data_IF_221021453377
#
_entry.id   IF_221021453377
#
_cell.length_a   1.000
_cell.length_b   1.000
_cell.length_c   1.000
_cell.angle_alpha   90.00
_cell.angle_beta   90.00
_cell.angle_gamma   90.00
#
_symmetry.space_group_name_H-M   'P 1'
#
loop_
_entity.id
_entity.type
_entity.pdbx_description
1 polymer ?
#
# COMPACT_ATOMS: atom_id res chain seq x y z
N UNK A 1 26.95 11.41 -14.59
CA UNK A 1 25.96 11.96 -15.58
C UNK A 1 25.45 10.72 -16.95
N UNK A 2 24.91 10.83 -17.49
CA UNK A 2 24.29 9.38 -18.09
C UNK A 2 25.56 9.22 -19.88
N UNK A 3 25.69 8.02 -19.64
CA UNK A 3 26.70 7.89 -20.87
C UNK A 3 27.08 8.74 -21.83
N UNK A 4 26.17 8.52 -22.46
CA UNK A 4 25.80 9.01 -23.52
C UNK A 4 25.80 10.50 -23.89
N UNK A 5 25.63 11.29 -22.88
CA UNK A 5 25.88 12.33 -22.84
C UNK A 5 27.71 12.98 -22.48
N UNK A 6 28.23 12.61 -21.45
CA UNK A 6 29.60 12.14 -21.23
C UNK A 6 30.02 12.05 -22.78
N UNK A 7 29.84 11.19 -23.64
CA UNK A 7 30.46 11.04 -24.96
C UNK A 7 30.25 12.09 -25.89
N UNK A 8 28.78 12.69 -25.84
CA UNK A 8 28.75 13.30 -26.88
C UNK A 8 28.80 14.83 -26.85
N UNK A 9 28.40 15.42 -25.32
CA UNK A 9 28.46 16.71 -24.68
C UNK A 9 27.63 17.31 -25.02
N UNK A 10 25.93 16.47 -25.77
CA UNK A 10 24.72 17.07 -25.88
C UNK A 10 23.64 16.23 -25.75
N UNK A 11 22.62 16.72 -24.55
CA UNK A 11 21.45 16.12 -24.40
C UNK A 11 21.27 15.30 -25.14
N UNK A 12 20.93 13.75 -24.94
CA UNK A 12 20.65 12.19 -25.52
C UNK A 12 18.79 12.00 -24.86
N UNK A 13 18.11 12.03 -25.70
CA UNK A 13 17.10 11.38 -25.36
C UNK A 13 16.59 9.33 -25.88
N UNK A 14 16.28 8.92 -25.13
CA UNK A 14 15.97 7.82 -25.17
C UNK A 14 14.56 7.58 -24.78
N UNK A 15 13.56 6.47 -25.58
CA UNK A 15 12.34 6.65 -25.54
C UNK A 15 12.06 5.13 -26.41
N UNK A 16 11.65 3.93 -25.68
CA UNK A 16 11.48 2.94 -26.50
C UNK A 16 9.71 2.95 -26.77
N UNK A 17 9.99 1.98 -28.14
CA UNK A 17 8.49 1.50 -28.96
C UNK A 17 7.88 1.06 -27.73
N UNK A 18 6.90 0.53 -28.25
CA UNK A 18 5.79 -0.82 -27.14
C UNK A 18 6.80 -1.68 -27.38
N UNK A 19 6.80 -2.22 -28.76
CA UNK A 19 7.31 -4.00 -28.82
C UNK A 19 9.01 -4.34 -28.12
N UNK A 20 9.86 -2.78 -28.19
CA UNK A 20 11.00 -2.98 -27.02
C UNK A 20 10.60 -3.04 -25.66
N UNK A 21 9.62 -2.42 -25.48
CA UNK A 21 8.92 -2.35 -23.64
C UNK A 21 8.89 -3.69 -23.60
N UNK A 22 8.38 -4.68 -24.28
CA UNK A 22 7.51 -6.14 -24.11
C UNK A 22 8.82 -7.31 -24.65
N UNK A 23 9.72 -6.43 -24.93
CA UNK A 23 10.82 -7.36 -25.22
C UNK A 23 12.28 -7.45 -24.26
N UNK A 24 12.06 -5.85 -23.95
CA UNK A 24 13.24 -5.42 -22.86
C UNK A 24 12.94 -5.28 -21.70
N UNK A 25 11.59 -4.81 -20.95
CA UNK A 25 11.29 -4.25 -19.98
C UNK A 25 11.41 -5.95 -19.58
N UNK A 26 10.79 -5.47 -17.72
CA UNK A 26 10.60 -6.98 -16.71
C UNK A 26 9.58 -7.40 -16.43
N UNK A 27 9.37 -8.44 -17.19
CA UNK A 27 8.15 -9.15 -17.01
C UNK A 27 7.90 -9.54 -15.66
N UNK A 28 6.64 -10.30 -15.06
CA UNK A 28 6.32 -10.55 -13.68
C UNK A 28 5.19 -11.44 -13.30
N UNK A 29 5.22 -11.65 -12.53
CA UNK A 29 4.69 -13.12 -11.82
C UNK A 29 5.90 -14.35 -12.26
N UNK A 30 6.05 -15.65 -12.91
CA UNK A 30 6.57 -16.86 -13.60
C UNK A 30 6.85 -17.47 -12.05
N UNK A 31 5.88 -17.98 -11.68
CA UNK A 31 5.94 -18.90 -10.48
C UNK A 31 5.54 -20.61 -11.36
N UNK A 32 6.56 -21.31 -10.76
CA UNK A 32 5.49 -22.77 -10.90
C UNK A 32 5.56 -23.50 -9.48
N UNK A 33 4.00 -23.44 -9.29
CA UNK A 33 4.16 -24.03 -7.37
C UNK A 33 3.29 -24.99 -7.53
N UNK A 34 4.25 -26.23 -6.29
CA UNK A 34 3.03 -26.96 -5.75
C UNK A 34 2.85 -26.93 -4.81
N UNK A 35 2.19 -27.17 -3.96
CA UNK A 35 1.17 -26.37 -2.64
C UNK A 35 0.21 -27.78 -2.39
N UNK A 36 0.27 -28.44 -0.93
CA UNK A 36 -0.21 -29.19 -0.23
C UNK A 36 -0.92 -28.78 1.31
N UNK A 37 -2.12 -28.72 1.48
CA UNK A 37 -3.01 -28.00 2.61
C UNK A 37 -3.53 -29.29 3.46
N UNK A 38 -3.22 -29.67 4.51
CA UNK A 38 -3.73 -30.28 5.71
C UNK A 38 -4.99 -29.44 6.44
N UNK A 39 -6.22 -30.47 6.74
CA UNK A 39 -7.06 -30.18 7.25
C UNK A 39 -7.34 -31.36 8.14
N UNK A 40 -8.43 -30.86 9.70
CA UNK A 40 -8.46 -32.36 10.45
C UNK A 40 -9.71 -32.48 10.22
N UNK A 41 -10.52 -33.29 10.87
CA UNK A 41 -11.91 -33.60 10.98
C UNK A 41 -12.95 -33.01 10.69
N UNK A 42 -12.53 -31.59 11.10
CA UNK A 42 -13.74 -30.57 11.51
C UNK A 42 -13.59 -29.30 10.51
N UNK A 43 -12.56 -29.71 9.35
CA UNK A 43 -12.15 -28.61 8.06
C UNK A 43 -11.40 -27.41 8.84
N UNK A 44 -10.62 -27.66 9.94
CA UNK A 44 -9.36 -26.75 10.75
C UNK A 44 -7.98 -27.08 9.68
N UNK A 45 -7.38 -25.88 9.47
CA UNK A 45 -6.13 -26.18 8.71
C UNK A 45 -5.04 -26.31 9.70
N UNK A 46 -4.42 -27.30 9.29
CA UNK A 46 -3.37 -28.02 10.19
C UNK A 46 -2.05 -27.81 9.76
N UNK A 47 -1.71 -27.43 8.48
CA UNK A 47 -0.54 -27.00 7.88
C UNK A 47 -0.36 -26.48 6.73
N UNK A 48 0.70 -26.25 6.00
CA UNK A 48 0.33 -25.72 4.66
C UNK A 48 2.00 -25.41 3.81
N UNK A 49 2.15 -26.35 2.78
CA UNK A 49 3.73 -26.65 2.40
C UNK A 49 3.74 -26.00 0.94
N UNK A 50 4.94 -25.47 0.40
CA UNK A 50 4.92 -24.81 -0.64
C UNK A 50 6.04 -24.67 -1.28
N UNK A 51 6.35 -26.05 -2.24
CA UNK A 51 7.83 -26.04 -3.22
C UNK A 51 7.49 -25.21 -4.72
N UNK A 52 8.32 -23.96 -4.56
CA UNK A 52 7.95 -22.88 -5.81
C UNK A 52 9.33 -22.46 -6.82
N UNK A 53 9.54 -23.00 -7.90
CA UNK A 53 10.24 -22.18 -8.71
C UNK A 53 9.80 -21.41 -9.16
N UNK A 54 10.44 -20.05 -9.23
CA UNK A 54 10.31 -18.90 -9.69
C UNK A 54 11.65 -18.05 -10.73
N UNK A 55 11.02 -18.23 -12.08
CA UNK A 55 12.21 -17.64 -12.75
C UNK A 55 12.64 -16.31 -12.51
N UNK A 56 13.71 -15.81 -12.83
CA UNK A 56 14.38 -14.16 -13.30
C UNK A 56 14.35 -13.85 -14.02
N UNK A 57 14.46 -14.97 -15.40
CA UNK A 57 15.02 -14.21 -16.21
C UNK A 57 16.71 -14.49 -16.64
N UNK A 58 16.98 -13.75 -17.61
CA UNK A 58 18.55 -14.17 -18.07
C UNK A 58 19.67 -13.26 -17.10
N UNK A 59 19.25 -12.36 -16.07
CA UNK A 59 19.73 -11.64 -15.09
C UNK A 59 18.77 -11.22 -14.53
N UNK A 60 19.23 -10.74 -12.90
CA UNK A 60 18.42 -10.08 -11.81
C UNK A 60 18.55 -9.02 -12.10
N UNK A 61 17.54 -8.66 -12.13
CA UNK A 61 16.80 -7.13 -11.76
C UNK A 61 17.03 -6.54 -10.23
N UNK A 62 16.41 -5.39 -9.92
CA UNK A 62 16.94 -4.83 -8.70
C UNK A 62 16.06 -5.58 -7.35
N UNK A 63 14.38 -5.68 -8.06
CA UNK A 63 13.84 -6.68 -6.63
C UNK A 63 13.57 -8.11 -7.43
N UNK A 64 14.02 -8.75 -8.23
CA UNK A 64 13.97 -10.30 -8.93
C UNK A 64 13.99 -11.13 -8.24
N UNK A 65 15.01 -10.81 -6.68
CA UNK A 65 14.90 -12.13 -5.71
C UNK A 65 14.06 -12.08 -4.55
N UNK A 66 13.66 -10.15 -4.40
CA UNK A 66 12.97 -10.43 -3.24
C UNK A 66 11.36 -10.79 -3.39
N UNK A 67 11.18 -10.53 -4.42
CA UNK A 67 9.34 -10.58 -5.35
C UNK A 67 9.33 -12.08 -4.70
N UNK A 68 9.89 -13.23 -5.49
CA UNK A 68 9.24 -14.69 -5.15
C UNK A 68 9.65 -15.21 -3.89
N UNK A 69 10.38 -14.50 -3.18
CA UNK A 69 10.90 -15.09 -1.96
C UNK A 69 10.17 -14.04 -0.82
N UNK A 70 10.58 -13.59 -0.13
CA UNK A 70 10.37 -12.06 0.83
C UNK A 70 8.54 -12.10 0.56
N UNK A 71 8.54 -10.87 -0.23
CA UNK A 71 6.91 -10.61 -0.83
C UNK A 71 5.98 -11.71 -1.12
N UNK A 72 6.42 -12.64 -1.29
CA UNK A 72 5.92 -14.05 -1.67
C UNK A 72 5.40 -14.78 -0.26
N UNK A 73 6.66 -15.72 0.15
CA UNK A 73 6.72 -16.35 1.33
C UNK A 73 6.49 -16.26 2.78
N UNK A 74 6.55 -15.51 3.07
CA UNK A 74 5.66 -14.21 4.19
C UNK A 74 4.17 -14.62 4.00
N UNK A 75 3.67 -14.27 3.01
CA UNK A 75 2.36 -13.84 3.11
C UNK A 75 1.39 -15.61 2.82
N UNK A 76 1.67 -16.18 2.75
CA UNK A 76 1.53 -18.25 2.47
C UNK A 76 0.30 -18.23 3.81
N UNK A 77 -0.04 -17.40 4.38
CA UNK A 77 -0.46 -17.42 5.88
C UNK A 77 -2.21 -17.11 5.31
N UNK A 78 -2.09 -15.88 4.60
CA UNK A 78 -3.19 -15.01 3.77
C UNK A 78 -3.85 -14.20 5.10
N UNK A 79 -5.11 -14.73 4.62
CA UNK A 79 -6.28 -14.06 5.94
C UNK A 79 -5.96 -15.33 6.95
N UNK A 80 -5.94 -16.30 7.07
CA UNK A 80 -6.12 -17.76 7.88
C UNK A 80 -5.26 -18.04 8.89
N UNK A 81 -5.48 -18.97 9.62
CA UNK A 81 -5.01 -18.88 11.49
C UNK A 81 -4.39 -20.58 10.98
N UNK A 82 -3.14 -20.67 10.42
CA UNK A 82 -2.62 -21.62 10.03
C UNK A 82 -1.25 -22.17 10.66
N UNK A 83 -1.10 -22.68 11.51
CA UNK A 83 0.01 -23.49 12.93
C UNK A 83 1.19 -23.74 12.14
N UNK A 84 1.26 -24.06 10.91
CA UNK A 84 2.55 -24.27 10.32
C UNK A 84 2.20 -24.13 8.80
N UNK A 85 3.70 -23.68 8.77
CA UNK A 85 3.89 -23.27 7.37
C UNK A 85 5.20 -23.67 6.71
N UNK A 86 5.80 -24.03 5.66
CA UNK A 86 7.16 -24.60 5.34
C UNK A 86 6.69 -24.50 3.87
N UNK A 87 7.20 -22.32 3.07
CA UNK A 87 8.20 -22.50 1.73
C UNK A 87 9.09 -22.84 1.51
N UNK A 88 9.40 -23.57 0.35
CA UNK A 88 10.49 -23.26 -0.45
C UNK A 88 10.79 -22.98 -1.52
N UNK A 89 11.58 -21.87 -2.07
CA UNK A 89 11.65 -21.16 -2.76
C UNK A 89 13.02 -21.17 -3.88
N UNK A 90 13.12 -22.21 -5.08
CA UNK A 90 13.84 -22.02 -5.89
C UNK A 90 13.95 -20.91 -7.14
N UNK A 91 15.08 -19.93 -7.11
CA UNK A 91 15.40 -18.97 -8.33
C UNK A 91 15.64 -19.30 -9.18
N UNK A 92 15.91 -19.31 -10.48
CA UNK A 92 15.74 -20.11 -11.66
C UNK A 92 16.63 -18.44 -12.64
N UNK A 93 17.58 -19.19 -13.32
CA UNK A 93 18.43 -18.65 -14.49
C UNK A 93 17.03 -18.55 -15.32
N UNK A 94 17.12 -18.34 -16.55
CA UNK A 94 16.64 -18.37 -17.99
C UNK A 94 16.87 -17.73 -19.12
N UNK A 95 16.65 -18.16 -20.39
CA UNK A 95 17.14 -17.51 -21.77
C UNK A 95 15.81 -16.46 -21.65
N UNK A 96 15.42 -15.57 -21.10
CA UNK A 96 13.98 -14.24 -21.26
C UNK A 96 14.69 -13.22 -20.46
N UNK A 97 13.58 -12.11 -21.07
CA UNK A 97 13.76 -11.25 -20.35
C UNK A 97 13.71 -11.31 -18.71
N UNK A 98 14.60 -10.32 -18.12
CA UNK A 98 14.33 -10.64 -16.68
C UNK A 98 13.00 -10.41 -16.00
N UNK A 99 12.74 -10.51 -14.96
CA UNK A 99 11.06 -10.54 -13.80
C UNK A 99 11.22 -9.69 -13.23
N UNK A 100 10.69 -9.08 -12.50
CA UNK A 100 10.99 -7.97 -11.84
C UNK A 100 9.63 -8.05 -10.94
N UNK A 101 9.04 -6.73 -10.23
CA UNK A 101 7.72 -6.66 -9.34
C UNK A 101 6.86 -5.75 -10.34
N UNK A 102 5.91 -6.23 -10.65
CA UNK A 102 4.74 -5.93 -11.25
C UNK A 102 3.39 -6.19 -10.28
N UNK A 103 2.79 -4.88 -10.04
CA UNK A 103 1.66 -4.27 -8.92
C UNK A 103 1.57 -5.86 -8.18
N UNK A 104 1.84 -5.32 -6.24
CA UNK A 104 1.67 -6.89 -5.68
C UNK A 104 3.04 -7.42 -5.62
N UNK A 105 3.77 -8.07 -6.73
CA UNK A 105 4.83 -8.61 -6.59
C UNK A 105 5.19 -9.74 -5.50
N UNK A 106 5.04 -10.49 -5.98
CA UNK A 106 4.77 -11.56 -4.84
C UNK A 106 3.50 -11.85 -4.30
N UNK A 107 2.86 -11.08 -3.64
CA UNK A 107 1.81 -11.09 -2.85
C UNK A 107 0.80 -11.87 -3.56
N UNK A 108 0.18 -11.64 -5.11
CA UNK A 108 -0.54 -11.60 -5.74
C UNK A 108 -0.46 -13.74 -6.01
N UNK A 109 0.90 -13.59 -6.39
CA UNK A 109 1.11 -15.29 -6.63
C UNK A 109 0.88 -16.20 -5.33
N UNK A 110 1.25 -15.44 -4.08
CA UNK A 110 0.68 -16.00 -2.46
C UNK A 110 -0.92 -15.84 -2.33
N UNK A 111 -1.45 -15.11 -2.77
CA UNK A 111 -2.99 -14.95 -2.69
C UNK A 111 -3.74 -15.82 -3.76
N UNK A 112 -3.19 -15.69 -4.67
CA UNK A 112 -4.02 -16.84 -5.80
C UNK A 112 -3.53 -18.41 -5.47
N UNK A 113 -2.18 -18.62 -5.04
CA UNK A 113 -2.31 -19.91 -4.38
C UNK A 113 -3.31 -20.24 -3.03
N UNK A 114 -2.78 -19.63 -1.75
CA UNK A 114 -3.86 -19.62 -0.82
C UNK A 114 -5.32 -19.89 -1.28
N UNK A 115 -5.94 -18.96 -1.71
CA UNK A 115 -7.67 -18.95 -2.36
C UNK A 115 -7.72 -19.85 -3.11
N UNK A 116 -7.00 -20.52 -3.97
CA UNK A 116 -7.19 -21.80 -4.79
C UNK A 116 -7.09 -23.24 -3.88
N UNK A 117 -6.31 -22.99 -2.89
CA UNK A 117 -6.31 -23.76 -1.71
C UNK A 117 -7.35 -23.90 -1.66
N UNK A 118 -7.88 -22.93 -0.84
CA UNK A 118 -9.07 -22.78 0.15
C UNK A 118 -10.50 -22.81 -0.93
N UNK A 119 -10.32 -22.83 -2.06
CA UNK A 119 -11.61 -23.22 -3.31
C UNK A 119 -11.74 -24.84 -3.30
N UNK A 120 -10.17 -25.25 -3.46
CA UNK A 120 -10.33 -26.63 -3.79
C UNK A 120 -10.60 -27.74 -3.10
N UNK A 121 -10.34 -26.95 -1.31
CA UNK A 121 -9.89 -28.20 -0.48
C UNK A 121 -11.82 -27.97 -0.01
N UNK A 122 -12.79 -26.86 -0.25
CA UNK A 122 -13.61 -26.53 0.22
C UNK A 122 -14.83 -27.37 -0.87
N UNK A 123 -14.64 -27.66 -2.16
CA UNK A 123 -14.75 -28.34 -2.90
C UNK A 123 -14.84 -29.82 -2.98
N UNK A 124 -13.81 -30.27 -2.45
CA UNK A 124 -13.69 -31.66 -2.05
C UNK A 124 -14.25 -31.92 -0.91
N UNK A 125 -14.64 -30.90 0.31
CA UNK A 125 -14.73 -31.52 1.32
C UNK A 125 -16.54 -31.29 1.27
N UNK A 126 -16.90 -30.87 0.30
CA UNK A 126 -18.64 -30.17 -0.16
C UNK A 126 -19.26 -29.61 0.84
N UNK A 127 -17.74 -28.07 1.24
CA UNK A 127 -18.61 -27.28 2.13
C UNK A 127 -18.59 -25.65 1.13
N UNK A 128 -19.45 -24.90 1.87
CA UNK A 128 -19.49 -23.63 0.80
C UNK A 128 -17.85 -22.97 1.43
N UNK A 129 -17.35 -22.47 0.09
CA UNK A 129 -15.98 -21.67 -0.24
C UNK A 129 -15.84 -20.64 0.84
N UNK A 130 -16.79 -20.38 1.17
CA UNK A 130 -17.15 -19.43 2.32
C UNK A 130 -17.29 -19.46 3.64
N UNK A 131 -17.80 -20.63 3.65
CA UNK A 131 -17.87 -21.44 5.07
C UNK A 131 -16.45 -21.85 5.79
N UNK A 132 -16.02 -22.54 4.63
CA UNK A 132 -14.34 -22.95 5.40
C UNK A 132 -13.76 -21.67 5.52
N UNK A 133 -13.64 -20.49 4.41
CA UNK A 133 -12.60 -19.19 5.04
C UNK A 133 -13.01 -18.96 6.12
N UNK A 134 -14.44 -18.84 6.93
CA UNK A 134 -14.86 -18.17 8.02
C UNK A 134 -14.31 -19.05 9.33
N UNK A 135 -14.57 -20.05 8.99
CA UNK A 135 -14.19 -21.31 9.86
C UNK A 135 -12.37 -21.09 9.95
N UNK A 136 -11.60 -20.72 9.10
CA UNK A 136 -10.01 -20.55 8.81
C UNK A 136 -9.14 -19.29 9.24
N UNK A 137 -10.45 -17.99 9.19
CA UNK A 137 -9.94 -17.04 9.29
C UNK A 137 -9.17 -16.63 10.93
N UNK A 138 -8.38 -15.28 10.34
CA UNK A 138 -7.65 -14.94 12.22
C UNK A 138 -8.37 -14.13 12.46
N UNK A 139 -8.71 -14.28 13.87
CA UNK A 139 -10.30 -13.26 14.30
C UNK A 139 -9.27 -12.52 15.91
N UNK A 140 -8.23 -13.06 15.79
CA UNK A 140 -7.27 -12.10 16.93
C UNK A 140 -6.14 -11.35 16.74
N UNK A 141 -6.06 -10.01 17.21
CA UNK A 141 -4.56 -9.12 16.70
C UNK A 141 -4.80 -8.28 17.76
N UNK A 142 -3.20 -8.51 17.74
CA UNK A 142 -1.97 -8.80 17.15
C UNK A 142 -1.77 -9.94 16.61
N UNK A 143 -1.77 -10.51 15.47
CA UNK A 143 -1.40 -12.16 15.11
C UNK A 143 -0.03 -12.24 14.91
N UNK A 144 0.70 -13.05 14.85
CA UNK A 144 2.15 -13.42 14.60
C UNK A 144 1.46 -14.94 13.33
N UNK A 145 2.28 -14.28 12.49
CA UNK A 145 1.53 -15.41 11.27
C UNK A 145 3.47 -16.18 11.39
N UNK A 146 3.11 -17.96 11.22
CA UNK A 146 4.71 -18.37 10.93
C UNK A 146 5.60 -18.24 10.42
N UNK A 147 5.25 -16.94 9.25
CA UNK A 147 6.29 -16.55 7.97
C UNK A 147 6.15 -15.21 8.15
N UNK A 148 6.90 -15.01 9.35
CA UNK A 148 7.17 -13.70 9.59
C UNK A 148 6.47 -12.02 10.14
N UNK A 149 5.13 -12.46 9.25
CA UNK A 149 4.33 -11.48 9.04
C UNK A 149 3.36 -11.19 10.80
N UNK A 150 3.61 -10.06 11.28
CA UNK A 150 2.53 -9.98 12.37
C UNK A 150 1.49 -8.86 12.23
N UNK A 151 0.41 -9.31 12.06
CA UNK A 151 -0.63 -8.48 11.51
C UNK A 151 -1.23 -7.40 12.79
N UNK A 152 -1.39 -6.58 12.40
CA UNK A 152 -1.80 -5.11 13.68
C UNK A 152 -3.18 -5.54 13.67
N UNK A 153 -4.24 -5.62 12.38
CA UNK A 153 -5.48 -5.51 12.53
C UNK A 153 -6.37 -6.54 11.50
N UNK A 154 -7.14 -6.47 11.65
CA UNK A 154 -8.87 -7.18 10.51
C UNK A 154 -9.46 -7.23 11.20
N UNK A 155 -11.05 -7.36 10.26
CA UNK A 155 -11.81 -7.70 10.27
C UNK A 155 -12.63 -8.71 9.14
N UNK A 156 -11.78 -9.40 8.82
CA UNK A 156 -12.00 -10.47 7.50
C UNK A 156 -13.46 -10.93 7.30
N UNK A 157 -14.48 -11.06 8.67
CA UNK A 157 -15.18 -11.20 8.25
C UNK A 157 -16.54 -10.57 8.05
N UNK A 158 -16.31 -9.11 7.79
CA UNK A 158 -17.16 -7.92 7.67
C UNK A 158 -16.74 -7.84 5.91
N UNK A 159 -15.21 -8.21 5.52
CA UNK A 159 -15.11 -7.73 4.07
C UNK A 159 -15.87 -8.97 3.06
N UNK A 160 -15.71 -10.18 3.70
CA UNK A 160 -16.44 -11.26 3.46
C UNK A 160 -17.55 -10.50 3.16
N UNK A 161 -18.88 -10.77 4.55
CA UNK A 161 -19.91 -10.40 4.49
C UNK A 161 -20.40 -9.06 3.52
N UNK A 162 -19.75 -8.01 3.29
CA UNK A 162 -19.98 -7.34 2.48
C UNK A 162 -20.09 -7.39 1.14
N UNK A 163 -19.19 -8.48 0.55
CA UNK A 163 -19.10 -8.63 -0.96
C UNK A 163 -19.69 -9.71 -0.89
N UNK A 164 -20.09 -10.83 -0.04
CA UNK A 164 -21.56 -11.49 -0.61
C UNK A 164 -22.66 -11.22 -0.51
N UNK A 165 -22.99 -10.04 0.24
CA UNK A 165 -24.25 -9.12 -0.03
C UNK A 165 -24.25 -8.48 -1.35
N UNK A 166 -23.12 -7.87 -1.92
CA UNK A 166 -23.47 -7.04 -2.95
C UNK A 166 -23.41 -8.10 -4.23
N UNK A 167 -22.75 -8.87 -3.83
CA UNK A 167 -22.55 -10.19 -5.27
C UNK A 167 -24.27 -10.77 -4.80
N UNK A 168 -24.82 -10.76 -4.49
CA UNK A 168 -26.13 -11.45 -4.40
C UNK A 168 -25.75 -12.75 -3.96
N UNK A 169 -25.18 -13.17 -3.61
CA UNK A 169 -24.51 -14.86 -3.41
C UNK A 169 -25.33 -15.94 -2.92
N UNK A 170 -26.15 -15.66 -2.12
CA UNK A 170 -27.26 -16.47 -2.08
C UNK A 170 -27.93 -16.58 -3.37
N UNK A 171 -28.28 -15.65 -4.34
CA UNK A 171 -28.72 -15.84 -5.27
C UNK A 171 -28.62 -16.76 -6.86
N UNK A 172 -27.27 -17.06 -6.74
CA UNK A 172 -26.31 -17.49 -7.58
C UNK A 172 -27.44 -18.81 -8.09
N UNK A 173 -27.41 -19.81 -7.42
CA UNK A 173 -28.02 -20.61 -7.34
C UNK A 173 -29.13 -20.95 -8.56
N UNK A 174 -29.87 -19.48 -8.34
CA UNK A 174 -30.92 -19.54 -9.39
C UNK A 174 -30.41 -18.95 -11.00
N UNK A 175 -29.36 -18.15 -11.17
CA UNK A 175 -28.56 -17.21 -11.83
C UNK A 175 -28.15 -18.42 -12.52
N UNK A 176 -27.17 -19.54 -11.90
CA UNK A 176 -26.40 -20.87 -12.61
C UNK A 176 -27.54 -21.10 -13.38
N UNK A 177 -28.61 -21.66 -12.93
CA UNK A 177 -29.93 -22.50 -13.80
C UNK A 177 -30.54 -21.81 -14.73
N UNK A 178 -30.05 -20.43 -14.48
CA UNK A 178 -30.98 -19.43 -15.86
C UNK A 178 -30.14 -19.35 -16.77
N UNK A 179 -28.84 -19.34 -16.73
CA UNK A 179 -27.42 -19.45 -17.40
C UNK A 179 -27.27 -20.82 -18.49
N UNK A 180 -27.57 -21.93 -17.59
CA UNK A 180 -27.93 -22.96 -18.34
C UNK A 180 -28.88 -23.26 -18.97
N UNK A 181 -29.90 -22.69 -19.04
CA UNK A 181 -31.22 -22.57 -19.96
C UNK A 181 -30.55 -21.77 -21.07
N UNK A 182 -29.84 -20.76 -21.41
CA UNK A 182 -29.17 -20.31 -22.22
C UNK A 182 -28.03 -21.13 -23.02
N UNK A 183 -27.80 -22.78 -22.41
CA UNK A 183 -26.49 -23.21 -23.44
C UNK A 183 -25.12 -22.46 -22.17
N UNK A 184 -25.43 -21.89 -21.46
CA UNK A 184 -24.04 -21.29 -21.15
C UNK A 184 -23.52 -22.30 -19.45
N UNK A 185 -22.32 -22.00 -19.16
CA UNK A 185 -21.78 -22.21 -18.14
C UNK A 185 -22.06 -21.11 -17.09
N UNK A 186 -21.80 -21.44 -15.63
CA UNK A 186 -21.90 -19.70 -14.93
C UNK A 186 -21.03 -20.40 -13.92
N UNK A 187 -20.19 -19.55 -13.38
CA UNK A 187 -19.16 -19.83 -11.93
C UNK A 187 -19.53 -18.28 -11.27
N UNK A 188 -19.23 -18.61 -9.96
CA UNK A 188 -18.75 -17.56 -9.12
C UNK A 188 -17.65 -18.08 -8.17
N UNK A 189 -16.49 -17.01 -8.44
CA UNK A 189 -15.02 -17.03 -7.24
C UNK A 189 -15.31 -16.09 -6.43
N UNK A 190 -14.36 -16.49 -5.64
CA UNK A 190 -14.17 -15.41 -4.29
C UNK A 190 -12.82 -15.70 -3.83
N UNK A 191 -12.13 -14.21 -3.57
CA UNK A 191 -10.84 -14.11 -3.11
C UNK A 191 -10.67 -13.39 -2.21
N UNK A 192 -10.38 -13.90 -0.72
CA UNK A 192 -10.33 -13.16 0.40
C UNK A 192 -8.58 -13.18 0.66
N UNK A 193 -8.20 -11.89 0.15
CA UNK A 193 -6.78 -11.75 0.23
C UNK A 193 -6.39 -10.77 1.21
N UNK A 194 -5.00 -10.55 1.67
CA UNK A 194 -4.42 -9.82 2.58
C UNK A 194 -3.27 -9.38 1.93
N UNK A 195 -2.63 -7.89 2.26
CA UNK A 195 -1.75 -7.07 1.41
C UNK A 195 -0.43 -6.87 2.37
N UNK A 196 0.63 -7.18 2.70
CA UNK A 196 1.43 -6.42 2.98
C UNK A 196 2.57 -5.21 2.63
N UNK A 197 1.92 -3.93 2.72
CA UNK A 197 1.75 -2.53 2.21
C UNK A 197 2.73 -2.32 3.15
N UNK A 198 3.69 -1.11 2.41
CA UNK A 198 4.53 -0.13 3.21
C UNK A 198 6.45 -0.65 3.20
N UNK A 199 6.27 -1.78 2.96
CA UNK A 199 7.36 -2.48 3.30
C UNK A 199 8.64 -2.24 4.05
N UNK A 200 8.53 -1.85 5.39
CA UNK A 200 9.08 -1.71 5.96
C UNK A 200 8.88 -2.49 7.42
N UNK A 201 9.61 -2.49 9.07
CA UNK A 201 11.01 -1.12 9.12
C UNK A 201 11.82 -1.88 8.76
N UNK A 202 13.21 -0.74 8.30
CA UNK A 202 14.30 -0.81 7.25
C UNK A 202 15.28 -1.64 8.34
N UNK A 203 15.05 -1.83 9.75
CA UNK A 203 15.86 -2.73 10.27
C UNK A 203 15.38 -4.54 10.00
N UNK A 204 14.66 -4.55 9.48
CA UNK A 204 13.67 -5.73 9.09
C UNK A 204 14.16 -6.12 7.36
N UNK A 205 13.91 -5.21 7.18
CA UNK A 205 14.70 -5.79 5.66
C UNK A 205 16.22 -5.73 5.53
N UNK A 206 16.84 -4.97 6.17
CA UNK A 206 18.04 -5.06 6.51
C UNK A 206 18.56 -6.38 6.56
N UNK A 207 18.15 -7.15 8.09
CA UNK A 207 18.35 -8.72 8.09
C UNK A 207 18.27 -9.44 7.07
N UNK A 208 17.07 -8.73 6.12
CA UNK A 208 17.16 -9.69 4.57
C UNK A 208 17.76 -9.58 3.35
N UNK A 209 18.41 -8.75 4.04
CA UNK A 209 19.71 -8.42 2.90
C UNK A 209 19.13 -7.36 1.86
N UNK A 210 18.57 -6.15 2.28
CA UNK A 210 18.49 -5.37 1.13
C UNK A 210 19.37 -4.05 1.17
N UNK A 211 19.83 -4.32 0.27
CA UNK A 211 20.48 -2.51 0.36
C UNK A 211 20.28 -1.20 0.59
N UNK A 212 19.26 -0.84 1.02
CA UNK A 212 18.37 -0.16 1.30
C UNK A 212 18.11 -0.20 2.81
N UNK A 213 17.66 0.94 3.12
CA UNK A 213 16.53 0.62 4.26
C UNK A 213 15.43 1.35 3.35
N UNK A 214 14.07 1.41 3.88
CA UNK A 214 12.97 1.64 3.58
C UNK A 214 11.78 2.91 3.78
N UNK A 215 12.68 3.57 5.13
CA UNK A 215 11.72 4.75 5.37
C UNK A 215 10.90 5.47 4.33
N UNK A 216 10.50 6.70 4.79
CA UNK A 216 10.27 8.03 3.49
C UNK A 216 10.64 9.15 4.12
N UNK A 217 10.78 10.22 3.87
CA UNK A 217 11.34 11.80 3.95
C UNK A 217 9.97 12.94 3.23
N UNK A 218 9.98 13.36 4.21
CA UNK A 218 9.14 14.92 4.25
C UNK A 218 9.47 16.40 4.67
N UNK A 219 9.31 17.22 3.60
CA UNK A 219 9.50 18.98 4.33
C UNK A 219 8.30 19.47 4.08
N UNK A 220 7.49 20.12 4.98
CA UNK A 220 6.69 21.18 4.90
C UNK A 220 7.06 22.40 4.85
N UNK A 221 7.14 22.64 3.78
CA UNK A 221 7.51 24.59 4.34
C UNK A 221 6.18 25.42 3.82
N UNK A 222 5.91 26.36 5.00
CA UNK A 222 4.93 27.42 5.04
C UNK A 222 5.48 28.53 4.46
N UNK A 223 4.83 29.55 2.92
CA UNK A 223 5.61 30.55 2.81
C UNK A 223 4.68 31.90 3.33
N UNK A 224 5.42 32.86 3.65
CA UNK A 224 5.52 34.06 4.30
C UNK A 224 3.49 34.25 4.38
N UNK A 225 3.61 34.14 3.11
CA UNK A 225 1.58 34.49 2.65
C UNK A 225 1.02 33.57 3.15
N UNK A 226 1.37 32.37 3.94
CA UNK A 226 0.32 31.21 4.54
C UNK A 226 0.26 30.36 3.18
N UNK A 227 0.51 30.20 2.18
CA UNK A 227 0.77 29.09 1.30
C UNK A 227 1.59 27.89 1.32
N UNK A 228 1.74 26.74 1.29
CA UNK A 228 2.57 25.61 1.84
C UNK A 228 2.87 24.38 0.56
N UNK A 229 4.08 24.60 0.93
CA UNK A 229 5.17 23.75 -0.03
C UNK A 229 5.31 21.87 0.29
N UNK A 230 4.93 20.88 0.08
CA UNK A 230 5.23 19.87 0.78
C UNK A 230 6.27 19.17 -0.28
N UNK A 231 7.30 19.29 -0.29
CA UNK A 231 8.39 18.27 -0.66
C UNK A 231 8.51 16.66 -0.41
N UNK A 232 8.25 15.75 -1.28
CA UNK A 232 8.18 14.40 -0.74
C UNK A 232 9.19 13.33 -1.49
N UNK A 233 9.90 12.97 -0.63
CA UNK A 233 10.36 11.76 -1.15
C UNK A 233 9.52 10.35 -1.98
N UNK A 234 8.59 10.40 -2.20
CA UNK A 234 7.44 9.57 -2.83
C UNK A 234 7.36 10.38 -4.28
N UNK A 235 7.10 9.53 -5.57
CA UNK A 235 7.54 10.04 -6.57
C UNK A 235 5.99 9.65 -7.67
N UNK A 236 5.12 10.46 -7.85
CA UNK A 236 3.78 10.04 -8.57
C UNK A 236 4.12 9.95 -10.05
N UNK A 237 3.01 8.32 -10.31
CA UNK A 237 3.02 7.78 -11.65
C UNK A 237 1.43 7.45 -11.91
N UNK A 238 0.52 8.52 -11.43
CA UNK A 238 -0.76 8.20 -11.80
C UNK A 238 -1.93 8.11 -10.15
N UNK A 239 -0.86 8.14 -9.52
CA UNK A 239 -2.04 7.65 -8.02
C UNK A 239 -2.60 8.75 -7.44
N UNK A 240 -2.19 9.93 -7.95
CA UNK A 240 -2.52 11.13 -7.13
C UNK A 240 -2.52 11.79 -6.02
N UNK A 241 -0.84 11.69 -5.89
CA UNK A 241 -0.38 11.99 -4.39
C UNK A 241 -0.34 13.86 -4.95
N UNK A 242 -0.41 14.34 -6.02
CA UNK A 242 -0.81 16.00 -5.66
C UNK A 242 -2.06 16.41 -4.90
N UNK A 243 -3.18 15.72 -4.97
CA UNK A 243 -4.21 15.45 -4.50
C UNK A 243 -4.34 14.99 -3.13
N UNK A 244 -3.68 13.93 -2.93
CA UNK A 244 -4.30 13.01 -1.53
C UNK A 244 -3.20 13.65 -0.58
N UNK A 245 -1.68 14.00 -0.68
CA UNK A 245 -1.23 14.76 -0.09
C UNK A 245 -1.13 15.81 0.51
N UNK A 246 -1.98 16.67 -0.15
CA UNK A 246 -2.45 17.91 -0.23
C UNK A 246 -3.73 17.94 0.69
N UNK A 247 -4.39 17.02 0.90
CA UNK A 247 -6.02 16.60 1.33
C UNK A 247 -5.68 16.89 2.94
N UNK A 248 -4.44 15.93 2.72
CA UNK A 248 -4.21 15.54 4.52
C UNK A 248 -3.47 16.63 5.28
N UNK A 249 -2.48 17.64 4.61
CA UNK A 249 -2.33 19.08 4.78
C UNK A 249 -3.08 19.89 4.78
N UNK A 250 -4.49 20.33 4.36
CA UNK A 250 -5.48 20.64 4.20
C UNK A 250 -6.55 20.47 5.41
N UNK A 251 -6.54 19.56 5.77
CA UNK A 251 -7.67 18.63 6.21
C UNK A 251 -7.18 18.77 8.25
N UNK A 252 -5.53 19.23 8.07
CA UNK A 252 -5.14 18.71 9.21
C UNK A 252 -4.62 20.70 9.59
N UNK A 253 -4.54 21.44 9.06
CA UNK A 253 -4.04 22.71 9.03
C UNK A 253 -5.38 23.44 8.92
N UNK A 254 -6.63 23.10 8.47
CA UNK A 254 -7.74 23.85 7.81
C UNK A 254 -7.48 25.26 6.99
N UNK A 255 -6.59 24.62 5.96
CA UNK A 255 -6.37 25.63 4.59
C UNK A 255 -7.15 25.44 3.61
N UNK A 256 -7.38 26.15 2.24
CA UNK A 256 -7.87 25.48 1.26
C UNK A 256 -6.97 24.77 0.42
N UNK A 257 -7.43 23.79 -0.40
CA UNK A 257 -6.46 22.71 -0.97
C UNK A 257 -5.23 23.45 -2.49
N UNK A 258 -5.99 24.96 -2.58
CA UNK A 258 -5.22 25.43 -3.50
C UNK A 258 -4.26 26.38 -3.39
N UNK A 259 -4.77 26.19 -1.73
CA UNK A 259 -2.83 26.56 -1.08
C UNK A 259 -2.05 25.62 -0.82
N UNK A 260 -2.16 24.50 -1.29
CA UNK A 260 -1.23 23.43 -1.09
C UNK A 260 -0.62 23.21 -2.50
N UNK A 261 0.85 23.39 -2.35
CA UNK A 261 1.53 21.99 -3.94
C UNK A 261 2.37 21.21 -3.08
N UNK A 262 2.32 20.11 -3.96
CA UNK A 262 2.99 18.87 -3.89
C UNK A 262 4.54 18.69 -4.80
N UNK A 263 5.48 18.68 -4.07
CA UNK A 263 6.74 18.73 -5.12
C UNK A 263 7.30 17.46 -4.91
N UNK A 264 7.30 16.77 -5.74
CA UNK A 264 8.15 15.22 -6.07
C UNK A 264 8.86 15.00 -7.24
N UNK A 265 9.81 14.16 -7.32
CA UNK A 265 10.64 13.92 -8.52
C UNK A 265 12.04 14.67 -8.73
N UNK A 266 12.31 15.85 -8.21
CA UNK A 266 13.49 16.86 -8.80
C UNK A 266 14.16 16.85 -7.07
N UNK A 267 15.08 15.78 -7.79
CA UNK A 267 16.18 15.50 -6.89
C UNK A 267 16.98 16.61 -5.93
N UNK A 268 17.27 18.10 -7.13
CA UNK A 268 17.77 18.84 -6.36
C UNK A 268 16.83 19.64 -5.31
N UNK A 269 15.76 19.68 -5.12
CA UNK A 269 14.79 20.15 -4.30
C UNK A 269 14.62 19.39 -3.09
N UNK A 270 14.47 17.60 -3.96
CA UNK A 270 13.38 17.31 -3.24
C UNK A 270 14.31 16.07 -1.96
N UNK A 271 13.79 16.12 -0.40
CA UNK A 271 15.29 15.76 0.28
C UNK A 271 15.20 13.74 -0.03
N UNK A 272 16.39 12.93 0.05
CA UNK A 272 16.03 11.88 -0.32
C UNK A 272 15.09 10.96 0.33
N UNK A 273 14.58 10.18 -0.70
CA UNK A 273 13.42 9.05 -0.32
C UNK A 273 13.54 7.78 -1.13
N UNK A 274 12.82 6.66 -0.69
CA UNK A 274 12.64 5.88 -1.68
C UNK A 274 12.02 5.67 -2.40
N UNK A 275 10.73 6.66 -2.87
CA UNK A 275 10.26 6.66 -3.93
C UNK A 275 8.59 5.76 -3.97
N UNK A 276 8.13 5.54 -4.59
CA UNK A 276 6.80 5.07 -4.82
C UNK A 276 6.52 3.33 -5.63
N UNK A 277 6.41 2.23 -4.46
CA UNK A 277 6.30 0.78 -4.82
C UNK A 277 5.54 0.37 -3.57
N UNK A 278 5.18 -0.75 -3.77
CA UNK A 278 4.83 -1.95 -2.84
C UNK A 278 3.44 -1.22 -2.26
N UNK A 279 2.68 -0.28 -2.40
CA UNK A 279 1.46 0.66 -2.07
C UNK A 279 2.23 1.49 -0.55
N UNK A 280 3.59 1.89 -0.89
CA UNK A 280 3.83 2.35 0.53
C UNK A 280 3.89 3.84 0.86
N UNK A 281 3.31 4.68 -0.64
CA UNK A 281 3.46 6.35 -0.74
C UNK A 281 2.53 6.71 0.34
N UNK A 282 1.22 5.81 0.86
CA UNK A 282 0.11 6.85 2.04
C UNK A 282 0.72 5.48 3.09
N UNK A 283 1.26 4.55 3.57
CA UNK A 283 1.48 3.88 5.15
C UNK A 283 2.94 4.78 5.36
N UNK A 284 3.55 5.16 4.15
CA UNK A 284 5.16 5.70 4.88
C UNK A 284 5.50 6.82 4.09
N UNK A 285 5.05 7.40 3.15
CA UNK A 285 4.44 8.82 2.68
C UNK A 285 4.26 9.78 2.99
N UNK A 286 2.77 9.35 3.55
CA UNK A 286 1.68 10.52 3.92
C UNK A 286 1.90 10.30 5.46
N UNK A 287 2.30 9.57 6.08
CA UNK A 287 3.10 9.32 7.71
C UNK A 287 4.31 10.24 7.73
N UNK A 288 5.20 10.73 7.00
CA UNK A 288 6.37 11.61 6.68
C UNK A 288 5.95 12.50 6.94
N UNK A 289 4.69 12.93 6.06
CA UNK A 289 4.14 14.11 5.60
C UNK A 289 3.84 14.69 6.95
N UNK A 290 2.57 13.75 8.05
CA UNK A 290 2.61 13.50 8.85
C UNK A 290 3.13 14.61 10.00
N UNK A 291 4.32 13.31 10.25
CA UNK A 291 5.48 13.81 10.94
C UNK A 291 5.74 15.43 10.59
N UNK A 292 5.92 15.28 9.69
CA UNK A 292 6.84 16.79 9.46
C UNK A 292 5.40 18.16 10.15
N UNK A 293 4.04 17.56 9.74
CA UNK A 293 3.25 18.62 10.05
C UNK A 293 3.31 18.23 11.24
N UNK A 294 2.97 17.66 12.55
CA UNK A 294 3.15 17.48 13.74
C UNK A 294 4.05 18.87 14.30
N UNK A 295 5.41 18.68 13.83
CA UNK A 295 6.65 19.77 13.97
C UNK A 295 6.11 21.28 13.90
N UNK A 296 5.57 21.70 12.56
CA UNK A 296 4.58 22.60 11.73
C UNK A 296 3.60 22.91 12.72
N UNK A 297 3.13 22.61 12.98
CA UNK A 297 1.88 22.71 14.09
C UNK A 297 2.60 22.91 15.19
N UNK A 298 3.32 21.99 15.74
CA UNK A 298 3.97 22.87 17.25
C UNK A 298 4.72 23.88 17.25
N UNK A 299 5.43 24.10 16.48
CA UNK A 299 5.83 26.09 15.99
C UNK A 299 4.71 26.73 15.91
N UNK A 300 3.88 26.21 15.21
CA UNK A 300 2.81 27.71 14.67
C UNK A 300 2.10 27.11 16.10
N UNK A 301 1.74 26.69 16.89
CA UNK A 301 0.87 27.12 17.85
C UNK A 301 1.79 27.91 18.84
N UNK A 302 3.22 27.94 19.32
CA UNK A 302 3.86 28.40 19.90
C UNK A 302 3.67 30.00 19.60
N UNK A 303 4.17 30.03 18.11
CA UNK A 303 4.33 31.52 17.72
C UNK A 303 2.52 32.40 18.15
N UNK A 304 1.74 31.74 17.62
CA UNK A 304 0.22 32.08 17.34
C UNK A 304 -0.05 32.22 19.22
N UNK A 305 0.61 31.32 20.32
CA UNK A 305 -0.11 31.51 21.43
C UNK A 305 0.89 32.70 22.35
N UNK A 306 2.39 33.06 21.80
CA UNK A 306 2.83 34.37 22.02
C UNK A 306 2.38 35.28 21.64
N UNK A 307 1.23 35.07 20.35
CA UNK A 307 1.12 36.78 20.08
C UNK A 307 -0.67 36.54 20.26
N UNK A 308 -0.86 35.84 21.09
CA UNK A 308 -2.47 35.98 21.58
C UNK A 308 -1.50 36.07 23.31
N UNK A 309 -0.78 36.16 23.98
CA UNK A 309 -0.60 36.05 25.10
C UNK A 309 -1.38 35.25 26.16
N UNK A 310 -1.74 33.45 25.06
CA UNK A 310 -2.48 32.43 25.89
C UNK A 310 -1.35 31.44 25.90
N UNK A 311 -1.57 30.21 26.86
CA UNK A 311 -1.06 29.44 26.99
C UNK A 311 -0.88 28.49 25.76
N UNK A 312 0.11 27.79 24.88
CA UNK A 312 0.50 27.09 24.05
C UNK A 312 -0.24 25.60 24.17
N UNK A 313 -0.81 25.15 25.35
CA UNK A 313 -1.62 24.21 25.51
C UNK A 313 -2.99 23.64 24.90
N UNK A 314 -3.38 25.66 25.14
CA UNK A 314 -4.97 26.08 24.92
C UNK A 314 -4.92 26.28 23.25
N UNK A 315 -3.76 25.89 22.39
CA UNK A 315 -3.86 26.65 21.02
C UNK A 315 -4.34 25.39 20.14
N UNK A 316 -5.33 25.36 19.60
CA UNK A 316 -6.02 24.47 18.28
C UNK A 316 -5.88 25.27 16.70
N UNK A 317 -5.90 24.46 16.31
CA UNK A 317 -5.90 24.81 14.72
C UNK A 317 -7.41 24.56 13.92
N UNK A 318 -8.17 25.72 13.84
CA UNK A 318 -9.38 25.11 13.35
C UNK A 318 -9.71 26.18 12.05
N UNK A 319 -10.23 25.54 10.60
CA UNK A 319 -10.47 26.21 9.78
C UNK A 319 -9.53 27.95 9.16
N UNK A 320 -8.36 27.19 9.28
CA UNK A 320 -6.89 28.04 8.78
C UNK A 320 -6.89 29.21 9.89
N UNK A 321 -7.27 28.88 10.97
CA UNK A 321 -6.66 30.07 11.98
C UNK A 321 -6.22 28.91 13.10
N UNK A 322 -5.50 29.40 13.98
CA UNK A 322 -4.78 29.31 15.51
C UNK A 322 -5.54 29.89 16.23
N UNK A 323 -6.69 29.46 17.22
CA UNK A 323 -7.00 30.00 18.32
C UNK A 323 -7.07 29.06 19.63
N UNK A 324 -7.32 30.07 20.61
CA UNK A 324 -7.60 29.95 21.83
C UNK A 324 -8.74 29.40 22.34
N UNK A 325 -8.71 28.00 22.10
CA UNK A 325 -9.84 27.20 23.36
C UNK A 325 -11.06 27.62 23.81
N UNK A 326 -12.18 27.92 23.56
CA UNK A 326 -13.19 28.41 24.67
C UNK A 326 -13.47 29.49 24.49
N UNK A 327 -12.51 30.44 23.89
CA UNK A 327 -12.36 31.77 23.19
C UNK A 327 -13.04 31.90 22.24
N UNK A 328 -12.96 33.56 21.78
CA UNK A 328 -13.19 34.40 20.57
C UNK A 328 -11.92 34.47 19.60
N UNK A 329 -10.72 34.48 20.86
CA UNK A 329 -9.00 34.79 20.41
C UNK A 329 -8.71 33.90 19.30
N UNK A 330 -8.36 34.28 18.21
CA UNK A 330 -7.62 33.94 16.94
C UNK A 330 -7.17 34.63 16.29
N UNK A 331 -5.96 33.92 16.16
CA UNK A 331 -4.57 34.62 14.70
C UNK A 331 -4.66 34.03 13.39
N UNK A 332 -5.21 34.33 12.39
CA UNK A 332 -5.13 33.45 11.14
C UNK A 332 -3.97 33.15 10.74
N UNK A 333 -4.05 31.85 10.03
CA UNK A 333 -2.86 31.03 9.78
C UNK A 333 -2.06 32.03 8.69
N UNK A 334 -1.94 32.61 7.99
CA UNK A 334 -1.38 33.47 7.22
C UNK A 334 -0.60 34.51 8.12
N UNK A 335 -1.04 34.88 8.86
CA UNK A 335 -0.77 36.12 10.24
C UNK A 335 0.42 35.18 10.77
N UNK A 336 0.25 34.15 11.26
CA UNK A 336 0.52 33.20 12.02
C UNK A 336 2.24 32.90 11.45
N UNK A 337 1.96 32.51 9.69
CA UNK A 337 3.46 32.08 8.52
C UNK A 337 3.84 33.51 8.61
N UNK A 338 3.68 34.88 8.50
CA UNK A 338 4.05 36.07 8.61
C UNK A 338 4.81 36.17 9.36
N UNK A 339 4.47 36.03 10.77
CA UNK A 339 5.07 36.20 12.10
C UNK A 339 6.41 35.63 12.11
N UNK A 340 6.32 34.34 11.44
CA UNK A 340 7.62 33.28 11.40
C UNK A 340 8.45 33.71 11.39
N UNK A 341 8.26 34.56 9.53
CA UNK A 341 9.04 34.86 8.84
C UNK A 341 9.84 36.47 9.26
N UNK A 342 9.00 37.56 9.58
CA UNK A 342 9.05 38.81 10.03
C UNK A 342 9.71 38.63 11.48
N UNK A 343 9.83 37.86 12.07
CA UNK A 343 10.65 37.33 13.72
C UNK A 343 10.60 38.52 14.19
N UNK A 344 9.90 39.75 14.02
CA UNK A 344 9.77 40.79 15.05
C UNK A 344 9.34 40.67 16.81
N UNK A 345 8.49 39.36 16.63
CA UNK A 345 8.07 39.34 17.83
C UNK A 345 7.11 37.68 17.81
N UNK A 346 8.83 36.61 17.82
CA UNK A 346 8.91 35.48 18.53
C UNK A 346 9.15 34.85 20.02
N UNK A 347 8.98 33.97 20.13
CA UNK A 347 9.30 33.74 21.54
C UNK A 347 10.76 33.35 21.64
N UNK A 348 11.03 34.08 22.93
CA UNK A 348 12.47 33.60 22.76
C UNK A 348 13.51 32.50 22.12
N UNK A 349 14.80 33.04 21.58
CA UNK A 349 15.45 31.01 21.01
C UNK A 349 14.61 30.60 20.54
N UNK A 350 13.71 31.11 20.01
CA UNK A 350 12.74 30.46 18.49
C UNK A 350 13.46 31.18 16.66
N UNK A 351 14.10 30.11 16.11
CA UNK A 351 14.72 30.51 14.68
C UNK A 351 13.54 31.04 13.85
N UNK A 352 13.44 31.89 12.91
CA UNK A 352 12.61 32.66 12.24
C UNK A 352 12.14 31.36 11.24
N UNK A 353 10.72 31.61 10.31
CA UNK A 353 10.69 30.33 9.27
C UNK A 353 9.83 29.79 10.00
N UNK A 354 8.75 29.31 8.87
CA UNK A 354 8.17 27.84 9.51
C UNK A 354 7.91 26.73 8.47
N UNK A 355 9.10 26.04 8.53
CA UNK A 355 9.97 25.19 7.59
C UNK A 355 10.26 23.89 8.69
N UNK A 356 9.51 22.26 8.49
CA UNK A 356 10.05 21.42 9.25
C UNK A 356 10.23 19.92 8.36
N UNK A 357 10.76 19.04 8.82
CA UNK A 357 11.33 18.11 8.11
C UNK A 357 11.03 17.12 9.08
N UNK A 358 10.61 15.46 8.29
CA UNK A 358 10.60 14.35 9.00
C UNK A 358 11.38 13.02 8.05
N UNK A 359 11.62 12.46 8.41
CA UNK A 359 12.73 11.01 8.04
C UNK A 359 11.51 9.77 8.62
N UNK A 360 10.81 9.23 8.71
CA UNK A 360 10.14 8.47 9.26
C UNK A 360 10.15 7.07 8.43
N UNK A 361 10.67 5.83 9.46
CA UNK A 361 10.47 4.03 9.45
C UNK A 361 9.59 3.60 10.62
N UNK A 362 8.67 2.74 9.54
CA UNK A 362 7.40 2.82 9.88
C UNK A 362 8.08 1.67 10.87
N UNK A 363 7.36 1.44 11.80
CA UNK A 363 7.79 0.00 13.32
C UNK A 363 7.41 -1.54 12.78
N UNK A 364 6.17 -1.36 11.76
CA UNK A 364 5.87 -2.65 10.96
C UNK A 364 5.37 -2.34 9.19
N UNK A 365 5.14 -3.37 8.74
CA UNK A 365 4.04 -3.14 7.63
C UNK A 365 2.54 -2.86 8.20
N UNK A 366 1.77 -2.64 6.74
CA UNK A 366 0.28 -2.05 7.05
C UNK A 366 0.10 -3.43 6.57
N UNK A 367 -1.28 -3.97 6.75
CA UNK A 367 -1.81 -5.27 6.36
C UNK A 367 -3.61 -4.71 5.94
N UNK A 368 -3.67 -4.08 4.83
CA UNK A 368 -5.04 -3.95 4.02
C UNK A 368 -5.40 -5.46 3.48
N UNK A 369 -6.98 -5.81 3.97
CA UNK A 369 -7.19 -6.97 3.33
C UNK A 369 -8.42 -6.79 2.30
N UNK A 370 -9.43 -7.95 1.96
CA UNK A 370 -10.63 -7.42 1.24
C UNK A 370 -10.83 -9.24 1.06
N UNK A 371 -12.36 -9.05 0.19
CA UNK A 371 -13.14 -10.19 -0.33
C UNK A 371 -13.29 -9.72 -1.61
N UNK A 372 -12.70 -9.95 -2.60
CA UNK A 372 -13.53 -9.95 -4.09
C UNK A 372 -14.07 -11.18 -4.49
N UNK A 373 -15.44 -10.87 -5.39
CA UNK A 373 -15.86 -11.84 -6.09
C UNK A 373 -16.44 -11.68 -7.41
N UNK A 374 -15.97 -12.77 -8.30
CA UNK A 374 -16.42 -12.39 -9.26
C UNK A 374 -17.23 -13.25 -10.01
N UNK A 375 -18.41 -13.20 -10.63
CA UNK A 375 -19.16 -13.80 -11.45
C UNK A 375 -18.83 -13.58 -12.87
N UNK A 376 -18.77 -14.78 -13.83
CA UNK A 376 -18.59 -15.22 -14.95
C UNK A 376 -19.61 -15.86 -15.94
N UNK A 377 -20.06 -15.94 -16.87
CA UNK A 377 -20.44 -16.66 -18.03
C UNK A 377 -19.48 -17.41 -18.67
N UNK A 378 -19.47 -18.80 -18.86
CA UNK A 378 -18.48 -19.21 -20.12
C UNK A 378 -19.25 -20.28 -21.38
N UNK A 379 -19.08 -19.75 -22.54
CA UNK A 379 -19.73 -20.17 -23.70
C UNK A 379 -18.73 -21.75 -23.79
N UNK A 380 -19.64 -22.83 -23.91
CA UNK A 380 -18.80 -24.39 -23.30
C UNK A 380 -18.03 -24.53 -24.64
N UNK A 381 -18.48 -24.37 -26.16
CA UNK A 381 -18.15 -24.67 -27.35
C UNK A 381 -16.94 -23.65 -27.95
N UNK A 382 -16.48 -22.29 -27.24
CA UNK A 382 -15.40 -21.25 -28.00
C UNK A 382 -14.71 -21.73 -26.61
N UNK A 383 -15.06 -21.55 -25.01
CA UNK A 383 -14.47 -21.10 -24.30
C UNK A 383 -14.30 -19.47 -23.94
N UNK A 384 -15.47 -18.63 -24.69
CA UNK A 384 -15.58 -17.24 -24.47
C UNK A 384 -15.90 -16.96 -23.15
N UNK A 385 -15.55 -16.46 -22.22
CA UNK A 385 -15.57 -16.13 -21.19
C UNK A 385 -16.60 -14.52 -20.50
N UNK A 386 -17.56 -14.10 -19.84
CA UNK A 386 -17.66 -12.55 -19.83
C UNK A 386 -18.05 -12.75 -18.24
N UNK A 387 -17.37 -11.73 -18.00
CA UNK A 387 -17.16 -11.14 -16.48
C UNK A 387 -19.18 -10.35 -16.40
N UNK A 388 -19.27 -10.86 -15.51
CA UNK A 388 -21.13 -10.31 -15.58
C UNK A 388 -21.20 -9.75 -14.59
N UNK A 389 -20.26 -9.92 -13.28
CA UNK A 389 -20.46 -9.08 -12.46
C UNK A 389 -19.22 -9.06 -11.67
N UNK A 390 -17.99 -8.09 -10.65
CA UNK A 390 -16.99 -8.30 -10.12
C UNK A 390 -17.12 -6.79 -8.76
N UNK A 391 -17.51 -7.90 -7.43
CA UNK A 391 -17.33 -6.92 -6.52
C UNK A 391 -15.87 -6.66 -5.87
N UNK A 392 -15.56 -5.82 -5.04
CA UNK A 392 -14.59 -5.63 -4.28
C UNK A 392 -15.11 -5.09 -2.75
N UNK A 393 -14.98 -5.61 -1.88
CA UNK A 393 -14.89 -5.34 -0.51
C UNK A 393 -13.25 -5.58 -0.07
N UNK A 394 -13.29 -3.81 -0.16
CA UNK A 394 -11.33 -3.83 0.97
C UNK A 394 -11.39 -3.00 1.95
N UNK A 395 -10.78 -3.19 2.95
CA UNK A 395 -10.68 -2.96 3.74
C UNK A 395 -8.72 -2.06 3.98
N UNK A 396 -8.90 -0.40 3.86
CA UNK A 396 -7.58 0.20 4.01
C UNK A 396 -6.98 0.78 5.26
N UNK A 397 -7.81 0.57 6.56
CA UNK A 397 -7.59 1.20 7.66
C UNK A 397 -8.68 2.00 8.22
#
# INVERSE_FOLDING_TARGET
LPVGLQETGVPVKWVADRTESFLCDAHGRDHVTHAEMAFDENHKILGFKVDTMANLGAYMSLFSSATPTYLYATLLSGQYDIPAIHGNVKAIYTNTAPVDAYRGAGRPEAAFLVERMMEVSARQFGMSPAELRRKNFITSFPHQTPVIMNYDAGDFAASLDAAMKEADYAGFAKRKAEAAKRGKLRGIGMSCYIEACGIAPSAAVGSLGSGVGLWESAEVRVNAVGTIEVLTGSHSHGQGHETTFAQLVAGRLGVPLDSISIVHGDTDKVQMGMGTYGSRSGAVGMSAISKALDKVEAKAKKIAAHLMEADEGDIVIENGALKVAGTDKSVPWFQVALAAYTAHNLPGGMEPGLKETAFYDPANFTFPAGCYICEVEVDPDTGVTEIVQFVAAGDFG
#
